data_IF_854887089019
#
_entry.id   IF_854887089019
#
_cell.length_a   1.000
_cell.length_b   1.000
_cell.length_c   1.000
_cell.angle_alpha   90.00
_cell.angle_beta   90.00
_cell.angle_gamma   90.00
#
_symmetry.space_group_name_H-M   'P 1'
#
loop_
_entity.id
_entity.type
_entity.pdbx_description
1 polymer ?
#
# COMPACT_ATOMS: atom_id res chain seq x y z
N UNK A 1 3.62 4.32 2.28
CA UNK A 1 4.78 3.18 2.52
C UNK A 1 4.56 3.95 4.02
N UNK A 2 4.25 3.34 5.30
CA UNK A 2 5.11 3.97 6.60
C UNK A 2 6.57 3.96 6.36
N UNK A 3 7.21 4.79 6.87
CA UNK A 3 8.25 4.83 7.08
C UNK A 3 8.92 4.18 8.30
N UNK A 4 10.40 3.76 8.40
CA UNK A 4 11.18 3.22 9.30
C UNK A 4 10.79 3.84 10.77
N UNK A 5 10.74 5.12 10.99
CA UNK A 5 10.08 5.78 11.86
C UNK A 5 8.92 6.28 12.44
N UNK A 6 8.04 5.87 11.80
CA UNK A 6 6.39 5.58 11.96
C UNK A 6 6.35 3.98 12.47
N UNK A 7 7.45 3.52 11.60
CA UNK A 7 7.31 1.69 12.51
C UNK A 7 7.34 1.73 14.01
N UNK A 8 8.76 2.27 14.39
CA UNK A 8 9.25 2.81 15.86
C UNK A 8 7.95 3.26 16.73
N UNK A 9 7.44 4.53 16.27
CA UNK A 9 6.35 5.06 16.67
C UNK A 9 5.36 4.15 17.37
N UNK A 10 5.23 3.10 16.26
CA UNK A 10 4.15 1.88 16.86
C UNK A 10 4.48 1.40 17.87
N UNK A 11 5.59 0.86 18.09
CA UNK A 11 6.35 0.54 19.26
C UNK A 11 6.36 1.03 20.69
N UNK A 12 6.90 2.00 20.42
CA UNK A 12 7.04 3.11 21.57
C UNK A 12 5.58 3.63 22.11
N UNK A 13 4.48 3.85 21.43
CA UNK A 13 3.27 4.60 21.89
C UNK A 13 2.21 3.92 21.44
N UNK A 14 2.17 2.44 21.95
CA UNK A 14 0.85 1.19 21.23
C UNK A 14 -0.80 2.13 21.34
N UNK A 15 -1.13 2.25 20.35
CA UNK A 15 -2.39 3.04 20.35
C UNK A 15 -3.41 1.91 19.84
N UNK A 16 -4.03 0.90 20.06
CA UNK A 16 -5.40 -0.02 18.96
C UNK A 16 -5.91 1.34 18.81
N UNK A 17 -5.82 1.23 17.51
CA UNK A 17 -6.88 2.17 16.42
C UNK A 17 -7.17 1.02 15.67
N UNK A 18 -8.90 1.72 14.67
CA UNK A 18 -9.17 0.83 13.91
C UNK A 18 -7.76 -0.09 12.57
N UNK A 19 -6.68 0.49 12.56
CA UNK A 19 -6.04 0.44 10.91
C UNK A 19 -4.77 -0.18 11.97
N UNK A 20 -4.19 -0.05 13.45
CA UNK A 20 -3.36 -1.09 14.14
C UNK A 20 -3.40 -2.11 14.73
N UNK A 21 -3.66 -2.98 14.60
CA UNK A 21 -3.89 -4.72 15.21
C UNK A 21 -2.45 -4.98 16.36
N UNK A 22 -2.35 -5.03 17.42
CA UNK A 22 -1.18 -6.10 18.20
C UNK A 22 -1.82 -7.22 18.78
N UNK A 23 -0.68 -8.41 18.41
CA UNK A 23 -0.62 -9.65 18.90
C UNK A 23 0.51 -10.03 19.32
N UNK A 24 0.40 -10.84 20.07
CA UNK A 24 1.45 -11.88 20.52
C UNK A 24 1.86 -12.53 19.51
N UNK A 25 3.33 -13.05 20.00
CA UNK A 25 3.59 -14.17 18.48
C UNK A 25 2.65 -15.48 18.15
N UNK A 26 2.35 -15.32 17.23
CA UNK A 26 1.54 -16.86 16.64
C UNK A 26 2.44 -17.84 16.24
N UNK A 27 2.25 -18.76 16.11
CA UNK A 27 3.01 -19.93 15.74
C UNK A 27 2.23 -20.20 14.24
N UNK A 28 2.59 -19.63 13.13
CA UNK A 28 2.33 -19.80 11.71
C UNK A 28 2.41 -21.30 11.26
N UNK A 29 3.48 -22.12 11.71
CA UNK A 29 3.01 -23.47 11.73
C UNK A 29 1.84 -24.09 11.86
N UNK A 30 0.89 -23.78 12.83
CA UNK A 30 0.13 -23.88 13.31
C UNK A 30 -1.38 -23.71 12.52
N UNK A 31 -2.28 -24.72 12.03
CA UNK A 31 -3.89 -23.63 11.42
C UNK A 31 -4.40 -22.62 12.05
N UNK A 32 -4.42 -22.47 13.55
CA UNK A 32 -4.47 -21.38 14.50
C UNK A 32 -4.13 -20.84 14.33
N UNK A 33 -2.66 -20.67 14.55
CA UNK A 33 -2.02 -19.43 14.39
C UNK A 33 -2.40 -18.62 12.61
N UNK A 34 -2.13 -19.15 11.63
CA UNK A 34 -2.42 -19.43 10.34
C UNK A 34 -3.81 -18.10 10.11
N UNK A 35 -4.96 -19.08 10.85
CA UNK A 35 -6.20 -18.11 10.65
C UNK A 35 -6.29 -17.03 11.70
N UNK A 36 -5.93 -16.82 12.64
CA UNK A 36 -5.80 -15.47 13.48
C UNK A 36 -5.16 -14.59 12.73
N UNK A 37 -3.80 -14.76 12.03
CA UNK A 37 -3.25 -13.45 11.77
C UNK A 37 -3.99 -13.29 10.20
N UNK A 38 -4.79 -14.19 9.17
CA UNK A 38 -5.87 -14.38 8.17
C UNK A 38 -6.60 -13.41 8.87
N UNK A 39 -7.48 -13.68 9.69
CA UNK A 39 -8.55 -13.17 10.08
C UNK A 39 -8.29 -11.67 10.36
N UNK A 40 -7.67 -11.10 11.03
CA UNK A 40 -7.05 -9.76 11.35
C UNK A 40 -6.47 -9.02 10.08
N UNK A 41 -5.62 -9.69 9.54
CA UNK A 41 -5.62 -9.17 8.01
C UNK A 41 -6.76 -9.07 6.97
N UNK A 42 -7.39 -9.82 7.22
CA UNK A 42 -8.79 -9.54 6.24
C UNK A 42 -9.85 -8.59 6.60
N UNK A 43 -9.89 -8.37 8.03
CA UNK A 43 -10.61 -7.32 8.58
C UNK A 43 -9.57 -6.34 8.70
N UNK A 44 -8.72 -5.53 8.85
CA UNK A 44 -7.70 -4.84 8.18
C UNK A 44 -7.95 -4.62 6.54
N UNK A 45 -7.78 -5.26 5.90
CA UNK A 45 -7.75 -4.80 4.43
C UNK A 45 -9.27 -4.51 4.12
N UNK A 46 -9.99 -4.86 4.45
CA UNK A 46 -11.75 -4.58 4.40
C UNK A 46 -12.01 -3.19 5.01
N UNK A 47 -11.28 -3.33 6.08
CA UNK A 47 -11.06 -1.53 6.77
C UNK A 47 -9.88 -0.42 6.06
N UNK A 48 -9.58 -1.12 4.43
CA UNK A 48 -8.58 0.04 4.25
C UNK A 48 -7.37 0.18 4.11
N UNK A 49 -6.99 -0.82 4.99
CA UNK A 49 -5.15 -1.21 5.32
C UNK A 49 -4.77 -1.03 6.88
N UNK A 50 -3.65 -1.27 7.16
CA UNK A 50 -3.46 -0.89 8.49
C UNK A 50 -2.04 -1.80 8.94
N UNK A 51 -1.55 -1.86 9.81
CA UNK A 51 -0.92 -2.64 10.43
C UNK A 51 -0.97 -3.54 11.63
N UNK A 52 -0.11 -5.00 11.63
CA UNK A 52 -0.55 -5.82 12.23
C UNK A 52 0.57 -6.11 12.82
N UNK A 53 0.88 -5.13 14.58
CA UNK A 53 2.29 -5.44 15.31
C UNK A 53 2.37 -6.80 16.14
N UNK A 54 3.49 -7.87 16.11
CA UNK A 54 3.59 -8.74 16.64
C UNK A 54 4.34 -9.15 17.76
N UNK A 55 3.97 -9.70 18.83
CA UNK A 55 5.39 -9.66 20.02
C UNK A 55 4.59 -8.37 21.32
N UNK A 56 3.33 -8.16 20.98
CA UNK A 56 2.59 -6.76 22.18
C UNK A 56 1.71 -7.75 22.99
N UNK A 57 1.37 -7.93 24.24
CA UNK A 57 0.50 -7.99 24.83
C UNK A 57 0.12 -7.14 25.84
N UNK A 58 -0.93 -7.05 25.87
CA UNK A 58 -1.65 -6.20 27.33
C UNK A 58 -3.17 -6.21 27.43
N UNK A 59 -3.54 -6.83 28.45
CA UNK A 59 -4.61 -6.95 29.07
C UNK A 59 -5.72 -5.58 28.42
N UNK A 60 -7.12 -5.80 28.38
CA UNK A 60 -8.00 -5.16 27.80
C UNK A 60 -7.66 -3.32 28.76
N UNK A 61 -7.42 -2.51 28.57
CA UNK A 61 -7.17 -1.67 29.41
C UNK A 61 -5.97 -0.70 29.66
N UNK A 62 -4.74 -1.89 29.70
CA UNK A 62 -3.64 -1.85 30.32
C UNK A 62 -2.73 -1.45 28.87
N UNK A 63 -1.61 -1.15 29.43
CA UNK A 63 -0.56 -0.55 28.35
C UNK A 63 -0.01 -1.51 27.92
N UNK A 64 -0.10 -2.02 26.86
CA UNK A 64 0.64 -2.50 25.74
C UNK A 64 1.83 -3.48 26.31
N UNK A 65 2.66 -4.12 26.32
CA UNK A 65 4.11 -4.29 26.60
C UNK A 65 4.92 -5.44 25.50
N UNK A 66 6.09 -4.87 25.51
CA UNK A 66 6.63 -5.80 24.65
C UNK A 66 6.78 -7.31 25.19
N UNK A 67 6.76 -8.07 24.17
CA UNK A 67 6.89 -9.59 24.25
C UNK A 67 8.26 -10.48 23.36
N UNK A 68 9.29 -10.75 24.13
CA UNK A 68 9.90 -11.22 23.31
C UNK A 68 9.98 -12.70 22.53
N UNK A 69 10.19 -12.75 21.01
CA UNK A 69 9.58 -13.99 20.17
C UNK A 69 9.95 -15.39 20.76
N UNK A 70 9.36 -15.77 21.29
CA UNK A 70 9.60 -17.43 21.97
C UNK A 70 10.46 -18.49 21.29
N UNK A 71 11.58 -19.08 21.77
CA UNK A 71 12.41 -20.13 20.91
C UNK A 71 11.53 -20.69 20.26
N UNK A 72 10.85 -21.21 20.05
CA UNK A 72 9.92 -22.76 19.67
C UNK A 72 9.05 -21.76 18.24
N UNK A 73 9.03 -20.76 18.20
CA UNK A 73 8.73 -19.71 17.17
C UNK A 73 9.57 -19.44 16.34
N UNK A 74 9.61 -19.93 15.04
CA UNK A 74 10.60 -19.07 14.03
C UNK A 74 10.41 -17.95 13.77
N UNK A 75 11.36 -17.37 13.46
CA UNK A 75 11.65 -15.88 12.66
C UNK A 75 10.33 -15.95 11.74
N UNK A 76 9.53 -14.98 11.51
CA UNK A 76 8.75 -15.43 10.51
C UNK A 76 9.92 -14.56 9.04
N UNK A 77 9.11 -15.26 7.99
CA UNK A 77 9.73 -14.81 6.52
C UNK A 77 8.47 -14.59 5.95
N UNK A 78 8.67 -13.38 4.58
CA UNK A 78 7.87 -12.68 3.96
C UNK A 78 6.70 -13.80 2.88
N UNK A 79 7.20 -14.96 2.82
CA UNK A 79 6.07 -15.99 1.91
C UNK A 79 5.52 -16.89 3.11
N UNK A 80 6.08 -17.12 4.62
CA UNK A 80 5.41 -17.59 5.16
C UNK A 80 4.27 -16.82 5.47
N UNK A 81 4.29 -15.75 5.79
CA UNK A 81 3.43 -14.85 6.09
C UNK A 81 2.08 -14.64 5.32
N UNK A 82 2.53 -14.54 4.29
CA UNK A 82 1.99 -14.41 2.75
C UNK A 82 0.67 -15.60 2.47
N UNK A 83 1.96 -16.57 2.77
CA UNK A 83 1.25 -18.06 2.76
C UNK A 83 0.16 -18.32 3.39
N UNK A 84 0.22 -17.84 5.16
CA UNK A 84 -0.65 -18.15 6.17
C UNK A 84 -1.86 -17.39 5.59
N UNK A 85 -1.54 -15.72 5.24
CA UNK A 85 -2.84 -14.95 4.95
C UNK A 85 -3.78 -15.47 4.33
N UNK A 86 -2.88 -15.96 2.76
CA UNK A 86 -3.32 -15.86 1.30
C UNK A 86 -4.00 -17.57 1.45
N UNK A 87 -4.42 -18.81 2.62
CA UNK A 87 -4.70 -19.89 2.35
C UNK A 87 -5.97 -19.59 3.07
N UNK A 88 -6.63 -18.89 3.69
CA UNK A 88 -7.45 -18.43 4.49
C UNK A 88 -8.36 -17.15 3.29
N UNK A 89 -7.33 -15.78 2.63
CA UNK A 89 -8.14 -14.94 2.15
C UNK A 89 -8.83 -15.03 0.46
N UNK A 90 -9.62 -14.62 -0.10
CA UNK A 90 -9.98 -14.47 -1.18
C UNK A 90 -10.78 -13.15 -1.59
N UNK A 91 -9.53 -12.04 -2.68
CA UNK A 91 -8.83 -12.77 -2.92
C UNK A 91 -7.87 -12.01 -2.30
N UNK A 92 -6.37 -12.86 -2.95
CA UNK A 92 -5.46 -12.77 -2.12
C UNK A 92 -4.53 -11.39 -2.11
N UNK A 93 -4.21 -11.10 -0.25
CA UNK A 93 -3.70 -10.14 0.04
C UNK A 93 -2.21 -10.33 0.22
N UNK A 94 -1.57 -9.51 -0.55
CA UNK A 94 0.19 -9.29 -0.13
C UNK A 94 0.58 -8.45 0.67
N UNK A 95 0.70 -9.23 1.74
CA UNK A 95 1.27 -8.01 3.09
C UNK A 95 2.68 -7.90 3.06
N UNK A 96 3.28 -6.94 3.28
CA UNK A 96 4.63 -6.45 3.80
C UNK A 96 5.48 -6.68 4.74
N UNK A 97 6.57 -7.37 5.47
CA UNK A 97 7.31 -7.60 6.36
C UNK A 97 7.87 -7.06 6.97
N UNK A 98 8.18 -6.16 7.92
CA UNK A 98 9.26 -5.63 8.48
C UNK A 98 9.51 -5.77 10.11
N UNK A 99 11.02 -5.81 10.13
CA UNK A 99 11.20 -6.13 11.68
C UNK A 99 11.72 -4.90 12.20
N UNK A 100 11.63 -4.40 13.62
CA UNK A 100 11.70 -3.56 14.22
C UNK A 100 11.98 -3.99 15.29
N UNK A 101 13.35 -2.81 16.08
CA UNK A 101 13.47 -3.24 17.80
C UNK A 101 12.84 -2.42 18.25
N UNK A 102 12.33 -2.35 19.59
CA UNK A 102 11.92 -1.82 20.33
C UNK A 102 12.70 -0.42 21.11
N UNK A 103 12.85 0.54 21.21
CA UNK A 103 13.95 2.04 21.44
C UNK A 103 14.15 1.57 22.62
N UNK A 104 13.32 1.10 23.51
CA UNK A 104 14.08 1.57 24.92
C UNK A 104 14.54 -0.61 25.29
N UNK A 105 13.34 -1.23 25.19
CA UNK A 105 13.85 -2.94 25.68
C UNK A 105 14.37 -3.61 25.09
N UNK A 106 15.03 -2.86 23.27
CA UNK A 106 15.70 -3.96 22.49
C UNK A 106 15.19 -5.10 22.45
N UNK A 107 13.64 -5.12 21.80
CA UNK A 107 12.98 -6.12 21.70
C UNK A 107 12.93 -6.51 20.07
N UNK A 108 12.97 -7.61 19.48
CA UNK A 108 12.51 -7.68 17.68
C UNK A 108 11.13 -7.56 18.09
N UNK A 109 10.59 -6.68 17.23
CA UNK A 109 8.78 -6.69 16.52
C UNK A 109 8.69 -7.10 15.18
N UNK A 110 7.73 -8.04 15.15
CA UNK A 110 7.72 -8.08 13.38
C UNK A 110 6.40 -7.14 13.12
N UNK A 111 6.19 -6.38 12.17
CA UNK A 111 5.22 -5.28 11.63
C UNK A 111 4.72 -5.74 9.99
N UNK A 112 3.72 -5.97 10.60
CA UNK A 112 2.68 -6.92 8.88
C UNK A 112 1.93 -5.76 8.68
N UNK A 113 2.32 -4.98 7.35
CA UNK A 113 1.60 -3.93 6.10
C UNK A 113 0.88 -4.39 5.62
N UNK A 114 -1.20 -4.50 6.22
CA UNK A 114 -1.76 -5.10 4.87
C UNK A 114 -2.44 -3.53 4.33
N UNK A 115 -2.49 -3.92 3.12
CA UNK A 115 -3.05 -3.20 1.58
C UNK A 115 -4.52 -2.99 2.16
N UNK A 116 -5.20 -2.02 1.85
CA UNK A 116 -6.59 -1.32 1.68
C UNK A 116 -6.95 -1.18 0.40
N UNK A 117 -6.35 -1.70 -0.85
CA UNK A 117 -6.89 -1.09 -2.16
C UNK A 117 -7.92 -2.16 -2.85
N UNK A 118 -8.46 -2.96 -1.99
CA UNK A 118 -9.46 -4.46 -2.58
C UNK A 118 -10.67 -3.42 -3.60
N UNK A 119 -10.71 -3.93 -4.54
CA UNK A 119 -11.97 -3.42 -5.41
C UNK A 119 -13.21 -4.41 -5.01
N UNK A 120 -13.14 -5.41 -4.13
CA UNK A 120 -14.40 -6.29 -3.91
C UNK A 120 -14.09 -6.60 -2.39
N UNK A 121 -15.15 -6.81 -1.35
CA UNK A 121 -14.93 -7.69 -0.29
C UNK A 121 -13.59 -8.63 -0.24
N UNK A 122 -12.69 -8.78 1.21
CA UNK A 122 -11.95 -9.89 0.97
C UNK A 122 -12.99 -10.58 1.48
N UNK A 123 -13.39 -12.25 1.46
CA UNK A 123 -13.80 -13.08 2.10
C UNK A 123 -13.02 -14.37 2.63
N UNK A 124 -13.52 -14.66 3.57
CA UNK A 124 -12.68 -16.15 4.23
C UNK A 124 -12.97 -17.28 3.20
N UNK A 125 -11.65 -18.31 2.50
CA UNK A 125 -12.37 -19.38 1.93
C UNK A 125 -11.85 -20.40 2.91
N UNK A 126 -11.62 -20.16 3.89
CA UNK A 126 -11.54 -21.55 4.58
C UNK A 126 -12.29 -21.71 6.16
N UNK A 127 -12.18 -22.44 7.15
CA UNK A 127 -12.64 -22.72 8.49
C UNK A 127 -11.79 -22.82 8.81
N UNK A 128 -11.69 -22.43 10.36
CA UNK A 128 -10.88 -22.82 11.24
C UNK A 128 -11.35 -22.98 12.66
N UNK A 129 -11.77 -23.65 13.29
CA UNK A 129 -12.75 -24.01 14.83
C UNK A 129 -12.24 -22.66 15.38
N UNK A 130 -13.46 -22.24 15.95
CA UNK A 130 -13.36 -20.97 17.06
C UNK A 130 -12.72 -19.87 16.73
N UNK A 131 -12.43 -19.77 15.35
CA UNK A 131 -11.34 -18.66 14.64
C UNK A 131 -11.91 -17.62 13.50
N UNK A 132 -11.59 -18.17 12.42
CA UNK A 132 -12.78 -17.92 11.01
C UNK A 132 -13.50 -18.97 10.93
N UNK A 133 -14.46 -18.32 10.03
CA UNK A 133 -15.45 -19.18 8.95
C UNK A 133 -15.44 -19.13 7.62
N UNK A 134 -15.60 -20.21 6.84
CA UNK A 134 -15.59 -20.19 5.44
C UNK A 134 -16.45 -19.17 5.43
N UNK A 135 -16.45 -18.25 3.80
CA UNK A 135 -17.32 -17.45 3.31
C UNK A 135 -17.69 -16.52 4.08
N UNK A 136 -16.91 -15.90 5.13
CA UNK A 136 -16.86 -14.64 5.62
C UNK A 136 -16.42 -13.71 5.46
N UNK A 137 -17.30 -12.47 5.73
CA UNK A 137 -16.43 -11.12 5.81
C UNK A 137 -15.35 -10.97 7.06
N UNK A 138 -14.78 -10.32 7.20
CA UNK A 138 -14.05 -9.53 8.40
C UNK A 138 -14.09 -8.13 8.49
N UNK A 139 -14.71 -7.14 9.37
CA UNK A 139 -14.21 -5.91 9.61
C UNK A 139 -13.78 -5.68 10.80
N UNK A 140 -12.85 -4.83 11.06
CA UNK A 140 -12.09 -3.74 12.34
C UNK A 140 -13.66 -3.02 13.42
N UNK A 141 -13.63 -3.82 14.09
CA UNK A 141 -15.06 -2.78 15.37
C UNK A 141 -13.99 -1.86 16.10
N UNK A 142 -15.14 -0.73 16.80
CA UNK A 142 -14.45 -0.01 17.74
C UNK A 142 -14.06 -1.16 18.83
N UNK A 143 -12.83 -1.37 19.33
CA UNK A 143 -12.19 -2.38 20.22
C UNK A 143 -11.18 -3.18 19.51
N UNK A 144 -10.17 -4.17 20.20
CA UNK A 144 -9.36 -4.78 19.53
C UNK A 144 -10.11 -6.21 18.45
N UNK A 145 -11.45 -5.74 17.87
CA UNK A 145 -12.51 -7.39 17.27
C UNK A 145 -12.29 -7.22 16.12
N UNK A 146 -11.78 -8.10 15.48
CA UNK A 146 -12.15 -8.46 13.75
C UNK A 146 -13.19 -9.31 13.89
N UNK A 147 -14.77 -9.04 13.53
CA UNK A 147 -16.16 -9.78 13.63
C UNK A 147 -16.58 -9.68 12.17
N UNK A 148 -17.86 -9.92 11.94
CA UNK A 148 -18.57 -10.38 11.12
C UNK A 148 -19.50 -8.93 11.09
N UNK A 149 -19.84 -8.45 9.85
CA UNK A 149 -20.81 -7.13 9.43
C UNK A 149 -21.84 -7.98 10.11
N UNK A 150 -22.47 -7.03 10.84
CA UNK A 150 -24.11 -6.97 11.58
C UNK A 150 -25.28 -6.34 10.84
N UNK A 151 -24.97 -5.38 10.55
CA UNK A 151 -25.36 -4.32 10.13
C UNK A 151 -25.48 -3.95 8.35
N UNK A 152 -26.63 -3.19 8.28
CA UNK A 152 -26.63 -2.93 7.24
C UNK A 152 -25.62 -1.68 6.79
N UNK A 153 -25.47 -1.15 7.46
CA UNK A 153 -24.34 0.27 7.63
C UNK A 153 -22.71 -0.13 7.31
N UNK A 154 -22.74 -1.13 7.98
CA UNK A 154 -21.26 -1.84 7.93
C UNK A 154 -21.29 -2.47 6.60
N UNK A 155 -22.01 -3.26 5.98
CA UNK A 155 -21.87 -3.75 4.50
C UNK A 155 -21.54 -2.38 3.95
N UNK A 156 -22.71 -1.01 3.92
CA UNK A 156 -23.20 -0.22 2.72
C UNK A 156 -21.24 0.31 2.84
N UNK A 157 -20.76 0.69 4.40
CA UNK A 157 -19.53 1.33 4.61
C UNK A 157 -18.45 0.20 3.69
N UNK A 158 -18.54 -0.97 3.78
CA UNK A 158 -17.63 -1.73 3.33
C UNK A 158 -17.76 -2.17 1.33
N UNK A 159 -19.13 -1.89 0.98
CA UNK A 159 -19.24 -2.02 -0.28
C UNK A 159 -18.73 -0.33 -1.07
N UNK A 160 -18.63 0.66 -0.10
CA UNK A 160 -18.33 1.91 -0.67
C UNK A 160 -17.01 1.90 -0.77
N UNK A 161 -16.38 1.52 -0.01
CA UNK A 161 -14.80 1.57 -0.18
C UNK A 161 -14.12 0.57 -1.09
N UNK A 162 -14.65 -0.42 -1.28
CA UNK A 162 -14.12 -0.98 -2.59
C UNK A 162 -15.14 -0.20 -4.18
N UNK A 163 -15.78 0.12 -3.93
CA UNK A 163 -16.33 0.97 -5.08
C UNK A 163 -15.15 2.13 -5.36
N UNK A 164 -15.11 3.15 -3.97
CA UNK A 164 -13.81 4.19 -4.11
C UNK A 164 -12.68 3.21 -4.86
N UNK A 165 -11.84 2.37 -3.96
CA UNK A 165 -10.81 1.82 -4.65
C UNK A 165 -10.82 1.53 -5.99
N UNK A 166 -12.49 1.32 -6.29
CA UNK A 166 -12.18 0.60 -8.09
C UNK A 166 -12.72 1.97 -8.87
N UNK A 167 -12.22 3.22 -8.19
CA UNK A 167 -12.18 4.33 -9.04
C UNK A 167 -11.94 4.88 -10.37
N UNK A 168 -10.76 4.85 -9.95
CA UNK A 168 -9.77 4.85 -10.85
C UNK A 168 -9.87 3.95 -12.50
N UNK A 169 -9.68 2.71 -12.23
CA UNK A 169 -9.89 1.87 -13.08
C UNK A 169 -11.84 1.85 -13.58
N UNK A 170 -12.83 2.45 -13.12
CA UNK A 170 -14.18 3.28 -13.69
C UNK A 170 -13.51 4.20 -14.36
N UNK A 171 -13.09 5.20 -13.95
CA UNK A 171 -12.80 6.71 -14.95
C UNK A 171 -12.01 6.06 -16.04
N UNK A 172 -11.37 5.13 -16.18
CA UNK A 172 -10.11 4.44 -17.35
C UNK A 172 -10.95 3.82 -18.34
N UNK A 173 -11.89 3.36 -17.48
CA UNK A 173 -13.47 2.79 -18.42
C UNK A 173 -13.97 3.41 -19.35
N UNK A 174 -14.41 4.26 -18.56
CA UNK A 174 -15.12 5.63 -18.91
C UNK A 174 -14.63 5.79 -20.16
N UNK A 175 -13.05 6.66 -19.73
CA UNK A 175 -12.41 7.16 -20.96
C UNK A 175 -11.91 6.64 -22.34
N UNK A 176 -12.48 4.97 -22.11
CA UNK A 176 -12.12 4.41 -23.05
C UNK A 176 -13.09 4.74 -23.57
N UNK A 177 -14.31 4.23 -23.26
CA UNK A 177 -15.91 4.79 -24.13
C UNK A 177 -16.01 5.54 -24.62
N UNK A 178 -15.95 7.16 -24.02
CA UNK A 178 -16.43 8.16 -24.41
C UNK A 178 -14.44 8.66 -25.33
N UNK A 179 -13.67 7.74 -25.36
CA UNK A 179 -12.77 8.52 -27.04
C UNK A 179 -13.17 6.90 -28.29
N UNK A 180 -13.82 6.30 -27.93
CA UNK A 180 -14.66 5.26 -28.98
C UNK A 180 -13.83 4.47 -29.29
N UNK A 181 -12.04 4.49 -29.07
CA UNK A 181 -10.92 3.87 -29.40
C UNK A 181 -11.29 2.48 -28.29
N UNK A 182 -11.25 1.39 -29.11
CA UNK A 182 -11.04 -0.17 -28.70
C UNK A 182 -9.44 0.18 -28.27
N UNK A 183 -8.75 0.15 -27.40
CA UNK A 183 -7.14 -0.18 -27.28
C UNK A 183 -6.67 -1.04 -28.17
N UNK A 184 -6.13 -0.67 -29.32
CA UNK A 184 -5.42 -1.87 -29.89
C UNK A 184 -4.44 -2.33 -29.00
N UNK A 185 -4.24 -3.69 -28.88
CA UNK A 185 -3.69 -4.55 -28.09
C UNK A 185 -2.42 -3.79 -27.69
N UNK A 186 -1.78 -3.06 -26.54
CA UNK A 186 -1.00 -3.20 -26.26
C UNK A 186 0.50 -4.15 -26.93
N UNK A 187 1.04 -3.34 -27.88
CA UNK A 187 2.02 -4.60 -28.70
C UNK A 187 2.74 -4.57 -27.68
N UNK A 188 2.91 -5.35 -26.77
CA UNK A 188 4.60 -5.23 -26.14
C UNK A 188 5.73 -5.69 -26.66
N UNK A 189 5.96 -5.57 -27.90
CA UNK A 189 7.19 -5.41 -28.79
C UNK A 189 7.94 -4.53 -29.14
N UNK A 190 8.07 -3.01 -28.98
CA UNK A 190 8.78 -1.91 -29.15
C UNK A 190 9.81 -1.63 -27.17
N UNK A 191 10.88 -1.80 -27.54
CA UNK A 191 11.77 -1.07 -26.56
C UNK A 191 10.93 0.40 -26.57
N UNK A 192 10.52 0.53 -25.17
CA UNK A 192 9.63 2.03 -25.08
C UNK A 192 10.85 2.92 -25.46
N UNK A 193 10.66 3.68 -26.60
CA UNK A 193 11.65 5.19 -26.77
C UNK A 193 11.55 6.10 -25.51
N UNK A 194 10.51 6.01 -24.17
CA UNK A 194 10.83 6.75 -23.05
C UNK A 194 11.66 6.17 -22.27
N UNK A 195 11.44 5.11 -22.51
CA UNK A 195 12.50 4.16 -21.32
C UNK A 195 13.67 4.58 -21.51
N UNK A 196 14.45 4.27 -23.20
CA UNK A 196 15.61 4.66 -23.33
C UNK A 196 15.98 6.33 -23.20
N UNK A 197 14.90 7.25 -23.66
CA UNK A 197 14.97 8.71 -23.23
C UNK A 197 15.52 8.93 -21.60
N UNK A 198 14.36 8.12 -21.35
CA UNK A 198 14.99 8.62 -19.72
C UNK A 198 16.13 7.80 -19.21
N UNK A 199 16.93 6.38 -19.34
CA UNK A 199 18.37 6.48 -19.31
C UNK A 199 19.44 7.07 -19.67
N UNK A 200 19.21 7.52 -21.38
CA UNK A 200 20.12 8.93 -21.69
C UNK A 200 20.21 10.05 -21.13
N UNK A 201 19.06 10.65 -20.76
CA UNK A 201 18.95 11.46 -19.87
C UNK A 201 19.49 11.33 -18.59
N UNK A 202 19.34 10.56 -17.43
CA UNK A 202 20.07 10.00 -16.74
C UNK A 202 21.64 10.00 -16.47
N UNK A 203 22.30 9.04 -17.37
CA UNK A 203 23.51 8.69 -17.89
C UNK A 203 24.33 10.25 -18.56
N UNK A 204 23.37 11.40 -19.04
CA UNK A 204 23.90 12.41 -19.28
C UNK A 204 24.44 13.08 -18.15
N UNK A 205 22.93 13.53 -16.75
CA UNK A 205 22.96 14.20 -16.12
C UNK A 205 23.88 13.53 -15.04
N UNK A 206 24.22 12.66 -14.91
CA UNK A 206 25.11 11.67 -14.10
C UNK A 206 26.88 12.22 -14.64
N UNK A 207 26.98 12.21 -15.63
CA UNK A 207 28.39 12.76 -16.11
C UNK A 207 28.67 14.12 -15.85
N UNK A 208 27.22 15.12 -16.22
CA UNK A 208 27.38 16.64 -15.70
C UNK A 208 27.53 16.98 -14.03
N UNK A 209 26.71 16.08 -13.06
CA UNK A 209 27.06 16.36 -12.07
C UNK A 209 28.56 15.53 -11.66
N UNK A 210 28.81 15.05 -12.14
CA UNK A 210 30.48 14.50 -11.32
C UNK A 210 31.22 15.34 -12.09
N UNK A 211 31.62 16.29 -12.86
CA UNK A 211 32.17 17.55 -13.32
C UNK A 211 32.24 18.46 -12.46
N UNK A 212 31.12 18.32 -11.74
CA UNK A 212 31.20 19.43 -10.70
C UNK A 212 32.03 19.22 -9.56
N UNK A 213 32.78 20.11 -9.02
CA UNK A 213 33.49 20.62 -7.41
C UNK A 213 32.58 20.20 -6.26
N UNK A 214 33.26 19.39 -5.58
CA UNK A 214 33.04 18.36 -4.12
C UNK A 214 32.54 19.59 -3.06
N UNK A 215 31.11 19.55 -2.89
CA UNK A 215 30.53 20.39 -1.87
C UNK A 215 29.20 20.85 -2.96
N UNK A 216 29.38 21.36 -4.27
CA UNK A 216 28.69 21.81 -4.71
C UNK A 216 27.06 21.86 -4.87
N UNK A 217 26.45 22.34 -4.43
CA UNK A 217 24.59 22.44 -4.03
C UNK A 217 24.07 21.62 -5.11
N UNK A 218 24.40 21.86 -6.49
CA UNK A 218 23.90 20.72 -7.67
C UNK A 218 23.92 19.88 -8.08
N UNK A 219 25.53 19.05 -7.04
CA UNK A 219 24.84 17.90 -6.60
C UNK A 219 24.17 17.12 -5.95
N UNK A 220 23.11 17.46 -5.12
CA UNK A 220 21.98 17.35 -4.60
C UNK A 220 22.49 15.87 -3.90
N UNK A 221 23.07 16.24 -2.60
CA UNK A 221 23.71 15.00 -1.80
C UNK A 221 21.92 14.55 -1.17
N UNK A 222 20.87 14.81 -0.72
CA UNK A 222 19.75 14.46 -0.48
C UNK A 222 19.54 13.77 -1.00
N UNK A 223 19.09 13.37 -2.39
CA UNK A 223 18.89 12.72 -3.28
C UNK A 223 17.94 13.56 -4.82
N UNK A 224 17.23 12.52 -5.48
CA UNK A 224 16.68 13.45 -6.76
C UNK A 224 15.39 12.11 -6.83
N UNK A 225 14.65 13.14 -7.31
CA UNK A 225 13.24 12.88 -8.61
C UNK A 225 13.44 12.98 -9.57
N UNK A 226 13.60 11.95 -10.31
CA UNK A 226 12.94 11.70 -12.37
C UNK A 226 11.81 11.46 -12.46
N UNK A 227 11.14 12.18 -13.39
CA UNK A 227 10.32 11.91 -14.38
C UNK A 227 10.42 11.96 -15.18
N UNK A 228 9.58 11.55 -16.47
CA UNK A 228 10.13 10.77 -17.57
C UNK A 228 8.53 11.09 -17.99
N UNK A 229 8.16 12.05 -19.34
CA UNK A 229 6.79 11.59 -19.80
C UNK A 229 7.02 12.29 -21.26
N UNK A 230 5.85 11.58 -22.01
CA UNK A 230 5.39 11.86 -23.71
C UNK A 230 4.59 12.21 -23.46
N UNK A 231 4.56 13.52 -24.26
CA UNK A 231 3.07 14.37 -24.68
C UNK A 231 2.83 13.21 -26.07
N UNK A 232 1.64 13.23 -26.16
CA UNK A 232 0.96 11.91 -27.55
C UNK A 232 0.03 12.98 -28.62
N UNK A 233 0.16 13.08 -29.49
CA UNK A 233 -0.76 13.59 -30.11
C UNK A 233 -0.58 15.46 -30.53
N UNK A 234 0.47 15.23 -30.39
CA UNK A 234 1.33 16.64 -30.48
C UNK A 234 2.41 16.43 -31.55
N UNK A 235 2.38 17.70 -32.50
CA UNK A 235 3.22 18.19 -33.23
C UNK A 235 4.92 18.30 -32.96
N UNK A 236 5.78 17.06 -33.03
CA UNK A 236 7.13 18.21 -32.75
C UNK A 236 7.30 19.21 -33.25
N UNK A 237 8.09 20.25 -32.11
CA UNK A 237 8.48 21.64 -32.27
C UNK A 237 9.75 21.35 -31.62
N UNK A 238 10.58 22.70 -32.03
CA UNK A 238 11.76 23.07 -31.52
C UNK A 238 11.21 23.14 -30.38
N UNK A 239 12.81 23.25 -29.45
CA UNK A 239 13.27 23.78 -28.28
C UNK A 239 12.93 25.11 -27.66
N UNK A 240 12.81 26.23 -28.68
CA UNK A 240 12.30 27.61 -28.95
C UNK A 240 10.98 27.90 -29.15
N UNK A 241 10.12 27.09 -29.96
CA UNK A 241 8.58 27.20 -29.97
C UNK A 241 7.73 26.61 -29.07
N UNK A 242 8.34 25.44 -29.07
CA UNK A 242 8.03 24.73 -27.03
C UNK A 242 8.15 25.64 -26.24
N UNK A 243 9.33 26.41 -25.85
CA UNK A 243 9.25 27.33 -24.75
C UNK A 243 8.40 28.75 -24.69
N UNK A 244 8.01 28.77 -26.15
CA UNK A 244 7.25 30.53 -26.38
C UNK A 244 5.79 29.45 -26.27
N UNK A 245 5.39 28.46 -26.29
CA UNK A 245 4.44 27.38 -25.95
C UNK A 245 3.83 27.65 -24.52
N UNK A 246 4.88 27.27 -23.90
CA UNK A 246 4.59 27.08 -22.30
C UNK A 246 4.38 28.31 -21.88
N UNK A 247 5.20 29.33 -22.31
CA UNK A 247 5.26 30.87 -22.12
C UNK A 247 3.89 31.16 -21.84
N UNK A 248 3.33 30.78 -23.16
CA UNK A 248 1.41 31.52 -23.75
C UNK A 248 0.47 30.31 -23.23
N UNK A 249 0.82 29.65 -22.82
CA UNK A 249 0.08 28.40 -22.15
C UNK A 249 0.03 28.83 -20.57
N UNK A 250 1.00 29.24 -19.73
CA UNK A 250 0.84 29.71 -18.19
C UNK A 250 0.34 31.25 -18.12
N UNK A 251 0.36 31.95 -19.72
CA UNK A 251 -0.39 33.50 -19.44
C UNK A 251 -1.86 33.37 -19.14
N UNK A 252 -2.33 31.97 -19.45
CA UNK A 252 -4.01 31.47 -19.36
C UNK A 252 -4.49 30.99 -18.07
N UNK A 253 -4.34 31.73 -17.20
CA UNK A 253 -5.04 30.72 -15.61
C UNK A 253 -6.71 30.29 -16.56
N UNK A 254 -6.69 29.27 -16.40
CA UNK A 254 -7.90 28.58 -16.11
C UNK A 254 -8.07 28.28 -14.97
N UNK A 255 -8.83 29.09 -14.45
CA UNK A 255 -9.43 29.54 -13.22
C UNK A 255 -10.85 29.48 -13.57
N UNK A 256 -11.22 27.80 -13.66
CA UNK A 256 -12.66 27.19 -13.39
C UNK A 256 -12.60 25.25 -14.28
N UNK A 257 -12.94 24.76 -13.31
CA UNK A 257 -14.06 23.54 -13.85
C UNK A 257 -14.98 24.91 -14.51
N UNK A 258 -15.33 24.18 -15.70
CA UNK A 258 -16.54 25.04 -16.83
C UNK A 258 -17.44 24.05 -15.99
N UNK A 259 -18.81 24.75 -16.37
CA UNK A 259 -20.01 24.10 -15.52
C UNK A 259 -20.33 23.04 -16.23
N UNK A 260 -20.62 22.02 -14.86
CA UNK A 260 -20.88 21.00 -14.77
C UNK A 260 -22.65 20.66 -15.45
N UNK A 261 -22.43 20.49 -16.82
CA UNK A 261 -24.12 20.31 -16.74
C UNK A 261 -24.73 19.30 -16.25
#
# INVERSE_FOLDING_TARGET
MPTLSDLRNLILLPNETLSNEYKSWLDLTTNQGRATLAKAAIALANHGGGVIVMGMVGPAGSPLQSLPRPDGIARYDPDVVNTAVNRYADPKIHCDLHFTLHPETNIEHAIISVPGLSTVPIMSIRDCDGVIHKHRCYLRKPGPKSEEPFTSEEWRTLLSRCVQAGRESMLDSIRIILKGHVPAPIVQNKIDPLREFGRESRERWEVLKNALPTGDPAKIPLGHYEFTFRIVDASPVGLPELKKRLDTASQTKLTGLGPVC
#
